data_IF_688294525271
#
_entry.id   IF_688294525271
#
_cell.length_a   1.000
_cell.length_b   1.000
_cell.length_c   1.000
_cell.angle_alpha   90.00
_cell.angle_beta   90.00
_cell.angle_gamma   90.00
#
_symmetry.space_group_name_H-M   'P 1'
#
loop_
_entity.id
_entity.type
_entity.pdbx_description
1 polymer ?
#
# COMPACT_ATOMS: atom_id res chain seq x y z
N UNK A 1 -28.51 -23.43 14.95
CA UNK A 1 -28.22 -21.82 15.41
C UNK A 1 -27.02 -21.72 15.11
N UNK A 2 -26.69 -20.28 14.40
CA UNK A 2 -25.44 -19.94 13.93
C UNK A 2 -24.62 -19.59 15.18
N UNK A 3 -23.36 -19.30 15.05
CA UNK A 3 -22.77 -18.58 15.76
C UNK A 3 -22.92 -17.25 15.96
N UNK A 4 -23.77 -16.88 17.14
CA UNK A 4 -24.26 -15.64 17.65
C UNK A 4 -22.50 -14.25 17.28
N UNK A 5 -22.61 -13.63 16.81
CA UNK A 5 -21.32 -12.56 15.88
C UNK A 5 -22.37 -11.18 17.10
N UNK A 6 -21.84 -10.54 17.72
CA UNK A 6 -22.25 -9.75 18.53
C UNK A 6 -21.28 -8.62 19.13
N UNK A 7 -21.51 -7.55 19.91
CA UNK A 7 -20.76 -6.54 20.39
C UNK A 7 -20.49 -7.52 21.69
N UNK A 8 -19.09 -7.52 22.42
CA UNK A 8 -19.16 -7.72 23.24
C UNK A 8 -18.13 -6.82 24.40
N UNK A 9 -18.57 -6.78 25.71
CA UNK A 9 -17.48 -5.80 26.26
C UNK A 9 -16.63 -7.10 27.50
N UNK A 10 -14.92 -6.48 27.58
CA UNK A 10 -14.26 -7.05 28.13
C UNK A 10 -13.29 -5.88 28.47
N UNK A 11 -12.71 -6.17 30.19
CA UNK A 11 -12.02 -5.06 30.65
C UNK A 11 -12.08 -3.87 30.50
N UNK A 12 -13.67 -3.35 30.74
CA UNK A 12 -14.22 -2.19 30.24
C UNK A 12 -13.81 -1.70 28.92
N UNK A 13 -13.49 -2.38 27.95
CA UNK A 13 -13.54 -2.34 26.63
C UNK A 13 -14.30 -2.77 25.89
N UNK A 14 -15.15 -2.78 24.73
CA UNK A 14 -16.16 -2.82 23.54
C UNK A 14 -15.28 -3.26 22.55
N UNK A 15 -15.88 -4.52 22.41
CA UNK A 15 -15.16 -5.39 20.83
C UNK A 15 -16.21 -5.94 19.80
N UNK A 16 -16.42 -4.88 19.35
CA UNK A 16 -17.25 -5.25 18.28
C UNK A 16 -17.46 -6.71 17.47
N UNK A 17 -18.41 -6.93 16.87
CA UNK A 17 -18.59 -8.06 15.87
C UNK A 17 -17.83 -9.28 16.52
N UNK A 18 -17.98 -9.89 17.89
CA UNK A 18 -16.88 -10.86 18.17
C UNK A 18 -18.01 -11.88 18.68
N UNK A 19 -17.18 -13.38 18.92
CA UNK A 19 -18.41 -14.53 19.16
C UNK A 19 -17.10 -15.07 19.98
N UNK A 20 -17.35 -16.09 20.99
CA UNK A 20 -17.01 -16.90 22.12
C UNK A 20 -16.36 -18.17 21.89
N UNK A 21 -15.10 -18.41 21.71
CA UNK A 21 -14.45 -19.42 20.76
C UNK A 21 -15.44 -21.04 21.86
N UNK A 22 -15.47 -20.62 22.48
CA UNK A 22 -16.21 -21.97 23.03
C UNK A 22 -17.61 -22.27 22.21
N UNK A 23 -18.68 -21.26 22.41
CA UNK A 23 -20.04 -21.09 21.37
C UNK A 23 -19.84 -21.45 20.31
N UNK A 24 -18.40 -20.79 19.54
CA UNK A 24 -18.06 -21.69 18.20
C UNK A 24 -17.81 -22.75 17.95
N UNK A 25 -17.08 -23.45 19.10
CA UNK A 25 -16.97 -24.90 19.31
C UNK A 25 -18.49 -25.71 19.17
N UNK A 26 -18.81 -25.25 20.44
CA UNK A 26 -19.91 -26.26 20.46
C UNK A 26 -21.03 -25.88 19.31
N UNK A 27 -21.27 -25.13 18.50
CA UNK A 27 -21.99 -24.88 16.93
C UNK A 27 -21.29 -25.20 15.94
N UNK A 28 -19.82 -25.97 15.80
CA UNK A 28 -19.29 -26.68 14.86
C UNK A 28 -19.39 -28.64 15.90
N UNK A 29 -19.68 -28.33 16.38
CA UNK A 29 -19.60 -29.31 17.29
C UNK A 29 -21.25 -30.03 17.18
N UNK A 30 -22.04 -29.37 16.99
CA UNK A 30 -23.54 -29.71 16.29
C UNK A 30 -23.61 -30.26 14.38
N UNK A 31 -23.13 -29.21 14.58
CA UNK A 31 -23.07 -29.67 12.95
C UNK A 31 -21.65 -31.09 12.24
N UNK A 32 -21.06 -31.01 13.47
CA UNK A 32 -20.14 -32.26 12.67
C UNK A 32 -21.05 -33.37 13.11
N UNK A 33 -21.73 -33.36 14.30
CA UNK A 33 -22.58 -34.55 14.92
C UNK A 33 -23.55 -34.98 13.99
N UNK A 34 -24.27 -33.98 13.68
CA UNK A 34 -25.50 -34.30 12.65
C UNK A 34 -24.70 -34.84 10.94
N UNK A 35 -23.69 -34.06 10.74
CA UNK A 35 -22.90 -34.99 9.35
C UNK A 35 -22.20 -36.01 9.68
N UNK A 36 -21.56 -36.48 11.30
CA UNK A 36 -21.14 -37.71 10.71
C UNK A 36 -22.07 -38.83 11.85
N UNK A 37 -22.82 -38.72 12.29
CA UNK A 37 -23.58 -39.47 13.35
C UNK A 37 -24.95 -39.64 12.57
N UNK A 38 -25.54 -38.55 12.18
CA UNK A 38 -27.39 -38.86 11.92
C UNK A 38 -28.33 -38.68 12.92
N UNK A 39 -28.81 -39.78 13.00
CA UNK A 39 -29.69 -39.72 14.10
C UNK A 39 -29.08 -40.29 15.25
N UNK A 40 -28.34 -40.76 15.25
CA UNK A 40 -27.29 -41.73 16.59
C UNK A 40 -26.19 -40.18 17.11
N UNK A 41 -26.42 -38.99 16.72
CA UNK A 41 -25.89 -37.90 17.24
C UNK A 41 -25.62 -37.63 18.65
N UNK A 42 -26.63 -38.28 19.08
CA UNK A 42 -26.74 -38.14 20.89
C UNK A 42 -26.39 -38.92 21.44
N UNK A 43 -25.64 -40.14 20.91
CA UNK A 43 -25.20 -41.15 22.09
C UNK A 43 -23.76 -40.60 22.81
N UNK A 44 -23.29 -40.65 23.67
CA UNK A 44 -22.20 -39.60 24.47
C UNK A 44 -20.80 -40.02 24.01
N UNK A 45 -20.96 -41.45 23.63
CA UNK A 45 -19.30 -41.69 22.36
C UNK A 45 -19.53 -40.73 21.57
N UNK A 46 -20.42 -40.36 21.08
CA UNK A 46 -20.38 -39.39 19.52
C UNK A 46 -20.51 -38.06 19.55
N UNK A 47 -21.05 -37.51 20.84
CA UNK A 47 -20.90 -36.07 21.47
C UNK A 47 -19.41 -35.69 21.58
N UNK A 48 -18.77 -36.78 22.48
CA UNK A 48 -17.32 -36.60 22.45
C UNK A 48 -16.46 -36.40 21.30
N UNK A 49 -16.49 -37.14 20.15
CA UNK A 49 -15.79 -37.53 19.22
C UNK A 49 -16.34 -35.97 18.40
N UNK A 50 -17.28 -35.79 18.44
CA UNK A 50 -17.86 -34.46 17.77
C UNK A 50 -17.18 -33.25 17.95
N UNK A 51 -17.16 -33.52 19.43
CA UNK A 51 -16.73 -32.27 20.06
C UNK A 51 -14.93 -32.15 19.89
N UNK A 52 -13.96 -33.44 19.74
CA UNK A 52 -12.59 -33.62 19.36
C UNK A 52 -12.42 -32.87 17.67
N UNK A 53 -13.50 -33.17 16.91
CA UNK A 53 -13.84 -32.91 15.76
C UNK A 53 -13.90 -31.48 15.64
N UNK A 54 -14.90 -30.85 15.97
CA UNK A 54 -15.30 -29.61 16.40
C UNK A 54 -13.75 -28.91 16.81
N UNK A 55 -13.11 -29.26 17.71
CA UNK A 55 -11.97 -28.46 18.10
C UNK A 55 -11.00 -28.36 17.26
N UNK A 56 -10.55 -29.67 16.42
CA UNK A 56 -9.65 -29.65 15.29
C UNK A 56 -9.92 -28.67 14.27
N UNK A 57 -11.52 -28.51 13.42
CA UNK A 57 -11.65 -27.95 12.68
C UNK A 57 -11.74 -26.16 13.54
N UNK A 58 -12.20 -26.07 14.26
CA UNK A 58 -11.62 -24.80 14.63
C UNK A 58 -10.06 -24.04 15.12
N UNK A 59 -9.31 -25.24 15.09
CA UNK A 59 -8.04 -25.29 15.38
C UNK A 59 -6.93 -24.86 13.82
N UNK A 60 -7.96 -25.62 12.82
CA UNK A 60 -7.74 -25.14 11.71
C UNK A 60 -8.02 -23.79 10.77
N UNK A 61 -9.33 -23.57 11.49
CA UNK A 61 -9.94 -22.63 10.80
C UNK A 61 -8.93 -20.92 11.49
N UNK A 62 -8.80 -21.01 12.56
CA UNK A 62 -8.01 -20.23 13.29
C UNK A 62 -6.44 -20.24 12.67
N UNK A 63 -6.09 -21.41 12.42
CA UNK A 63 -4.28 -21.12 12.15
C UNK A 63 -4.96 -20.56 10.69
N UNK A 64 -5.73 -21.08 9.67
CA UNK A 64 -5.83 -20.52 8.13
C UNK A 64 -6.31 -18.57 8.37
N UNK A 65 -6.48 -18.29 9.25
CA UNK A 65 -6.91 -16.72 9.84
C UNK A 65 -8.31 -16.50 9.41
N UNK A 66 -8.93 -17.88 9.63
CA UNK A 66 -10.77 -17.27 8.60
C UNK A 66 -10.98 -16.59 10.27
N UNK A 67 -10.34 -16.88 11.42
CA UNK A 67 -11.15 -16.03 12.50
C UNK A 67 -9.56 -15.64 13.37
N UNK A 68 -9.82 -14.63 14.20
CA UNK A 68 -8.23 -14.17 14.84
C UNK A 68 -8.98 -14.45 16.26
N UNK A 69 -8.16 -14.71 16.98
CA UNK A 69 -8.03 -14.47 18.67
C UNK A 69 -7.87 -12.63 18.91
N UNK A 70 -8.83 -12.22 19.78
CA UNK A 70 -9.21 -10.61 20.30
C UNK A 70 -8.75 -10.25 21.85
N UNK A 71 -8.55 -11.52 22.43
CA UNK A 71 -8.67 -11.30 24.35
C UNK A 71 -8.88 -12.86 24.06
N UNK A 72 -8.05 -12.86 25.12
CA UNK A 72 -7.76 -14.24 25.98
C UNK A 72 -6.91 -15.12 26.14
N UNK A 73 -6.53 -16.45 26.88
CA UNK A 73 -5.35 -16.99 26.60
C UNK A 73 -4.58 -17.64 25.12
N UNK A 74 -3.32 -17.42 24.92
CA UNK A 74 -2.62 -18.09 23.53
C UNK A 74 -2.73 -19.56 24.07
N UNK A 75 -3.01 -19.85 25.23
CA UNK A 75 -2.56 -21.56 25.52
C UNK A 75 -4.41 -21.95 25.58
N UNK A 76 -4.32 -22.64 24.59
CA UNK A 76 -5.83 -23.21 24.17
C UNK A 76 -6.39 -22.55 24.10
N UNK A 77 -6.51 -21.55 23.12
CA UNK A 77 -7.74 -20.15 22.63
C UNK A 77 -8.86 -20.44 22.90
N UNK A 78 -9.50 -21.83 21.76
CA UNK A 78 -10.44 -22.08 21.63
C UNK A 78 -11.15 -22.57 22.87
N UNK A 79 -10.51 -23.02 23.77
CA UNK A 79 -10.71 -23.73 25.15
C UNK A 79 -11.41 -22.50 25.89
N UNK A 80 -10.60 -21.46 26.23
CA UNK A 80 -10.78 -20.39 26.80
C UNK A 80 -12.32 -19.57 26.83
N UNK A 81 -13.01 -19.60 28.04
CA UNK A 81 -14.52 -18.96 28.00
C UNK A 81 -14.44 -17.63 28.11
N UNK A 82 -13.28 -17.28 28.25
CA UNK A 82 -13.48 -15.56 28.46
C UNK A 82 -12.40 -15.26 27.10
N UNK A 83 -12.46 -16.03 26.09
CA UNK A 83 -11.63 -15.74 24.95
C UNK A 83 -12.54 -15.45 23.75
N UNK A 84 -12.46 -14.32 23.38
CA UNK A 84 -13.07 -13.19 22.06
C UNK A 84 -12.44 -13.86 20.89
N UNK A 85 -13.34 -14.34 19.92
CA UNK A 85 -12.65 -14.20 18.49
C UNK A 85 -13.78 -13.34 17.91
N UNK A 86 -13.03 -13.20 15.93
CA UNK A 86 -13.65 -11.83 15.39
C UNK A 86 -13.18 -12.54 13.80
N UNK A 87 -14.25 -12.84 13.34
CA UNK A 87 -13.85 -12.95 11.76
C UNK A 87 -13.22 -12.37 11.21
N UNK A 88 -12.24 -12.54 10.28
CA UNK A 88 -11.42 -11.77 9.35
C UNK A 88 -12.37 -10.38 9.14
N UNK A 89 -13.16 -11.20 8.18
CA UNK A 89 -14.61 -10.01 7.20
C UNK A 89 -14.84 -9.04 8.28
N UNK A 90 -14.79 -8.87 9.66
CA UNK A 90 -15.76 -8.58 10.46
C UNK A 90 -14.30 -7.26 10.45
N UNK A 91 -13.41 -7.78 10.60
CA UNK A 91 -12.08 -6.93 11.05
C UNK A 91 -11.99 -5.41 10.30
N UNK A 92 -12.48 -4.46 10.82
CA UNK A 92 -12.53 -3.21 9.90
C UNK A 92 -11.43 -2.02 9.98
N UNK A 93 -10.42 -2.64 11.29
CA UNK A 93 -9.41 -1.88 11.55
C UNK A 93 -7.82 -2.45 11.23
N UNK A 94 -8.15 -3.91 11.10
CA UNK A 94 -6.56 -4.95 11.14
C UNK A 94 -5.46 -3.98 9.88
N UNK A 95 -4.43 -4.48 10.24
CA UNK A 95 -3.39 -3.98 9.43
C UNK A 95 -3.68 -4.58 7.69
N UNK A 96 -4.18 -5.47 7.63
CA UNK A 96 -4.63 -6.24 6.40
C UNK A 96 -5.70 -5.37 5.88
N UNK A 97 -5.35 -4.84 4.54
CA UNK A 97 -6.30 -4.20 3.97
C UNK A 97 -6.97 -5.35 2.92
N UNK A 98 -6.75 -6.28 2.24
CA UNK A 98 -7.30 -6.97 1.29
C UNK A 98 -7.44 -8.75 1.81
N UNK A 99 -7.41 -8.98 2.92
CA UNK A 99 -7.61 -10.22 3.53
C UNK A 99 -8.79 -10.20 4.16
N UNK A 100 -9.89 -9.34 3.66
CA UNK A 100 -11.42 -9.35 3.97
C UNK A 100 -12.31 -10.42 3.73
N UNK A 101 -11.55 -11.18 2.37
CA UNK A 101 -12.24 -12.21 1.84
C UNK A 101 -10.58 -13.31 1.90
N UNK A 102 -10.97 -14.88 1.30
CA UNK A 102 -9.61 -15.33 1.07
C UNK A 102 -9.94 -15.97 -0.18
N UNK A 103 -9.22 -15.12 -1.28
CA UNK A 103 -9.09 -15.63 -2.72
C UNK A 103 -8.80 -17.04 -2.90
N UNK A 104 -9.85 -17.88 -3.70
CA UNK A 104 -9.72 -19.30 -3.49
C UNK A 104 -9.74 -20.24 -5.15
N UNK A 105 -9.68 -19.09 -6.17
CA UNK A 105 -9.62 -19.20 -7.55
C UNK A 105 -8.01 -18.91 -7.87
N UNK A 106 -7.62 -19.81 -8.87
CA UNK A 106 -6.49 -19.19 -9.55
C UNK A 106 -5.38 -17.84 -9.51
N UNK A 107 -4.86 -16.89 -9.34
CA UNK A 107 -4.76 -15.61 -9.77
C UNK A 107 -4.11 -15.51 -10.91
N UNK A 108 -4.93 -14.90 -11.34
CA UNK A 108 -4.57 -13.94 -13.18
C UNK A 108 -2.74 -13.51 -12.97
N UNK A 109 -2.40 -12.60 -14.04
CA UNK A 109 -1.12 -12.47 -14.07
C UNK A 109 -0.78 -11.35 -12.89
N UNK A 110 0.34 -11.50 -12.41
CA UNK A 110 0.07 -9.98 -11.25
C UNK A 110 0.33 -8.93 -11.78
N UNK A 111 0.91 -8.54 -12.83
CA UNK A 111 0.84 -7.01 -13.19
C UNK A 111 -0.68 -6.59 -13.64
N UNK A 112 -1.15 -7.32 -14.34
CA UNK A 112 -2.84 -7.38 -14.99
C UNK A 112 -3.82 -7.10 -13.80
N UNK A 113 -3.31 -7.32 -12.62
CA UNK A 113 -4.47 -7.85 -11.29
C UNK A 113 -3.88 -6.02 -10.59
N UNK A 114 -2.52 -6.29 -10.52
CA UNK A 114 -2.33 -4.83 -9.84
C UNK A 114 -2.62 -3.12 -10.09
N UNK A 115 -2.24 -3.74 -11.83
CA UNK A 115 -2.28 -2.86 -12.26
C UNK A 115 -4.34 -2.20 -12.83
N UNK A 116 -4.76 -3.27 -12.60
CA UNK A 116 -6.70 -3.10 -13.16
C UNK A 116 -7.45 -2.92 -11.07
N UNK A 117 -6.66 -3.19 -10.21
CA UNK A 117 -7.18 -2.62 -8.84
C UNK A 117 -6.91 -1.30 -8.65
N UNK A 118 -5.66 -1.38 -9.00
CA UNK A 118 -5.03 0.31 -8.78
C UNK A 118 -5.76 1.53 -10.00
N UNK A 119 -6.03 1.36 -11.13
CA UNK A 119 -6.87 1.38 -12.03
C UNK A 119 -8.67 2.04 -11.51
N UNK A 120 -9.24 0.61 -10.70
CA UNK A 120 -10.34 1.12 -10.35
C UNK A 120 -10.38 1.46 -9.09
N UNK A 121 -9.72 1.73 -8.42
CA UNK A 121 -9.54 2.71 -7.04
C UNK A 121 -9.38 4.27 -7.35
N UNK A 122 -8.76 4.47 -8.26
CA UNK A 122 -8.64 5.45 -9.20
C UNK A 122 -9.89 6.27 -9.81
N UNK A 123 -9.87 5.59 -10.34
CA UNK A 123 -11.27 6.02 -11.29
C UNK A 123 -12.65 5.98 -10.46
N UNK A 124 -12.68 5.03 -9.12
CA UNK A 124 -13.75 5.29 -7.93
C UNK A 124 -13.54 6.70 -6.87
N UNK A 125 -12.21 7.31 -7.08
CA UNK A 125 -12.04 8.22 -6.63
C UNK A 125 -11.88 9.33 -7.26
N UNK A 126 -11.76 9.31 -8.57
CA UNK A 126 -12.45 10.40 -9.56
C UNK A 126 -13.74 10.67 -9.78
N UNK A 127 -14.40 9.72 -9.64
CA UNK A 127 -15.41 9.92 -9.80
C UNK A 127 -16.75 10.38 -8.40
N UNK A 128 -15.84 10.12 -7.24
CA UNK A 128 -16.59 10.54 -6.15
C UNK A 128 -15.46 11.35 -5.37
N UNK A 129 -15.71 12.47 -5.82
CA UNK A 129 -14.27 13.05 -5.13
C UNK A 129 -14.67 13.79 -3.55
N UNK A 130 -16.02 13.51 -3.35
CA UNK A 130 -16.79 14.62 -2.23
C UNK A 130 -17.59 13.01 -1.52
N UNK A 131 -17.97 12.25 -2.28
CA UNK A 131 -17.65 11.08 -1.10
C UNK A 131 -17.77 10.70 -0.47
N UNK A 132 -18.40 9.70 0.68
CA UNK A 132 -17.19 8.87 1.56
C UNK A 132 -17.36 7.34 0.39
N UNK A 133 -16.82 7.12 0.35
CA UNK A 133 -16.34 5.76 -0.63
C UNK A 133 -16.57 4.56 0.19
N UNK A 134 -16.75 4.73 1.50
CA UNK A 134 -16.92 3.57 2.51
C UNK A 134 -17.93 2.91 2.09
N UNK A 135 -19.07 3.81 1.90
CA UNK A 135 -20.38 3.16 1.53
C UNK A 135 -20.65 2.32 0.53
N UNK A 136 -19.71 2.76 -0.28
CA UNK A 136 -20.79 2.55 -1.83
C UNK A 136 -19.87 0.88 -2.11
N UNK A 137 -21.22 0.31 -2.53
CA UNK A 137 -21.23 -1.48 -2.92
C UNK A 137 -19.84 -1.39 -3.66
N UNK A 138 -19.15 -0.65 -4.73
CA UNK A 138 -18.58 -0.59 -5.79
C UNK A 138 -16.57 -0.88 -4.50
N UNK A 139 -16.60 -0.57 -3.50
CA UNK A 139 -15.59 -0.98 -2.70
C UNK A 139 -15.60 -1.87 -2.03
N UNK A 140 -16.83 -3.01 -1.84
CA UNK A 140 -16.54 -3.91 -1.63
C UNK A 140 -16.33 -4.99 -2.47
N UNK A 141 -16.86 -4.69 -3.44
CA UNK A 141 -16.84 -5.54 -4.67
C UNK A 141 -14.60 -5.08 -5.00
N UNK A 142 -14.52 -4.21 -5.01
CA UNK A 142 -13.04 -4.06 -5.06
C UNK A 142 -12.42 -4.64 -4.09
N UNK A 143 -12.51 -4.87 -2.78
CA UNK A 143 -11.91 -5.07 -1.71
C UNK A 143 -11.84 -6.74 -1.64
N UNK A 144 -13.00 -7.55 -2.39
CA UNK A 144 -13.03 -8.92 -2.92
C UNK A 144 -11.97 -9.07 -3.72
N UNK A 145 -12.02 -8.15 -4.80
CA UNK A 145 -10.83 -8.35 -6.06
C UNK A 145 -9.32 -8.13 -5.54
N UNK A 146 -9.42 -7.42 -4.58
CA UNK A 146 -8.36 -7.03 -4.10
C UNK A 146 -7.71 -8.53 -3.22
N UNK A 147 -8.51 -9.45 -2.45
CA UNK A 147 -7.84 -10.93 -2.44
C UNK A 147 -7.23 -11.72 -3.28
N UNK A 148 -7.37 -11.05 -4.61
CA UNK A 148 -6.70 -11.90 -5.66
C UNK A 148 -4.83 -11.51 -5.66
N UNK A 149 -4.70 -10.68 -5.03
CA UNK A 149 -2.99 -10.68 -4.79
C UNK A 149 -2.31 -11.10 -3.67
N UNK A 150 -3.10 -12.00 -2.97
CA UNK A 150 -3.04 -12.81 -1.67
C UNK A 150 -2.06 -13.98 -2.68
N UNK A 151 -2.41 -14.04 -3.82
CA UNK A 151 -1.92 -15.85 -4.57
C UNK A 151 -1.31 -15.57 -5.62
N UNK A 152 -1.43 -14.25 -6.38
CA UNK A 152 -0.35 -13.91 -7.79
C UNK A 152 0.91 -14.39 -7.50
N UNK A 153 1.87 -15.22 -8.53
CA UNK A 153 2.91 -15.29 -8.88
C UNK A 153 3.95 -14.28 -9.19
N UNK A 154 4.57 -13.84 -8.08
CA UNK A 154 5.31 -12.58 -8.07
C UNK A 154 6.88 -13.50 -8.28
N UNK A 155 7.49 -14.45 -8.41
CA UNK A 155 8.69 -15.05 -8.15
C UNK A 155 9.13 -14.84 -9.60
N UNK A 156 8.36 -14.91 -10.81
CA UNK A 156 8.50 -15.25 -11.97
C UNK A 156 8.57 -14.25 -12.86
N UNK A 157 8.09 -12.88 -12.03
CA UNK A 157 8.80 -11.71 -12.53
C UNK A 157 9.83 -11.18 -12.26
N UNK A 158 10.45 -10.50 -14.11
CA UNK A 158 11.64 -10.08 -14.12
C UNK A 158 11.83 -8.51 -13.29
N UNK A 159 12.94 -8.02 -13.05
CA UNK A 159 13.57 -6.71 -12.04
C UNK A 159 12.39 -5.58 -12.62
N UNK A 160 12.35 -5.63 -14.30
CA UNK A 160 11.58 -4.55 -14.51
C UNK A 160 9.72 -4.57 -13.80
N UNK A 161 9.60 -5.78 -14.01
CA UNK A 161 8.34 -6.29 -14.06
C UNK A 161 8.30 -6.07 -12.59
N UNK A 162 8.83 -6.90 -11.39
CA UNK A 162 8.70 -6.38 -10.16
C UNK A 162 8.89 -5.09 -9.85
N UNK A 163 9.62 -4.14 -10.42
CA UNK A 163 9.89 -2.60 -10.10
C UNK A 163 8.48 -2.27 -10.78
N UNK A 164 7.92 -2.53 -11.82
CA UNK A 164 6.49 -1.58 -11.93
C UNK A 164 5.35 -2.47 -10.98
N UNK A 165 5.10 -4.30 -11.01
CA UNK A 165 4.16 -4.36 -9.77
C UNK A 165 4.22 -3.40 -8.09
N UNK A 166 5.58 -3.74 -8.06
CA UNK A 166 5.54 -2.63 -6.67
C UNK A 166 5.13 -1.26 -6.48
N UNK A 167 5.73 -0.56 -7.77
CA UNK A 167 5.15 0.85 -7.44
C UNK A 167 3.90 1.16 -7.69
N UNK A 168 2.71 0.17 -8.41
CA UNK A 168 1.08 -0.04 -8.89
C UNK A 168 0.70 -0.70 -7.24
N UNK A 169 1.72 -1.45 -7.05
CA UNK A 169 1.46 -2.35 -5.27
C UNK A 169 1.57 -1.03 -4.04
N UNK A 170 2.11 -0.42 -4.17
CA UNK A 170 2.55 0.90 -3.21
C UNK A 170 1.25 1.86 -3.46
N UNK A 171 1.14 2.65 -4.47
CA UNK A 171 0.35 4.01 -4.60
C UNK A 171 -1.12 2.90 -4.66
N UNK A 172 -1.42 1.75 -4.74
CA UNK A 172 -2.92 1.27 -4.95
C UNK A 172 -3.22 1.00 -3.45
N UNK A 173 -2.29 0.51 -2.97
CA UNK A 173 -2.48 0.24 -0.88
C UNK A 173 -2.38 1.64 -0.48
N UNK A 174 -2.12 2.71 -0.66
CA UNK A 174 -1.92 4.28 -0.02
C UNK A 174 -3.24 4.76 -0.05
N UNK A 175 -4.21 4.49 -1.83
CA UNK A 175 -5.44 4.84 -2.15
C UNK A 175 -5.88 4.13 -1.34
N UNK A 176 -6.07 2.71 -0.48
CA UNK A 176 -7.07 1.89 -0.14
C UNK A 176 -7.00 2.16 1.05
N UNK A 177 -5.61 2.48 1.63
CA UNK A 177 -6.09 3.11 3.37
C UNK A 177 -6.09 3.51 3.41
N UNK A 178 -5.75 5.19 2.45
CA UNK A 178 -6.64 6.24 2.69
C UNK A 178 -8.33 6.73 3.12
N UNK A 179 -8.60 5.55 2.20
CA UNK A 179 -10.07 5.00 1.81
C UNK A 179 -10.44 4.39 2.84
N UNK A 180 -10.01 3.15 3.43
CA UNK A 180 -10.70 2.82 4.69
C UNK A 180 -10.67 3.25 6.03
N UNK A 181 -9.51 4.41 5.79
CA UNK A 181 -8.84 4.40 7.03
C UNK A 181 -9.98 6.14 7.29
N UNK A 182 -10.91 6.69 6.26
CA UNK A 182 -11.25 7.63 6.65
C UNK A 182 -10.29 8.92 6.15
N UNK A 183 -9.36 8.84 5.70
CA UNK A 183 -8.85 10.06 5.72
C UNK A 183 -9.29 11.30 5.06
N UNK A 184 -9.50 12.84 5.22
CA UNK A 184 -9.82 13.80 4.94
C UNK A 184 -8.65 14.46 3.92
N UNK A 185 -9.02 14.82 3.19
CA UNK A 185 -8.09 16.47 2.42
C UNK A 185 -7.68 17.32 3.24
N UNK A 186 -6.74 18.21 3.40
CA UNK A 186 -6.94 19.49 4.38
C UNK A 186 -5.77 18.93 5.64
N UNK A 187 -5.52 17.62 5.82
CA UNK A 187 -5.61 17.00 7.28
C UNK A 187 -4.12 17.48 7.00
N UNK A 188 -3.20 17.25 8.15
CA UNK A 188 -1.89 17.35 8.50
C UNK A 188 -1.36 15.76 8.75
N UNK A 189 -0.88 15.87 7.78
CA UNK A 189 -0.06 13.87 7.59
C UNK A 189 0.71 13.90 8.43
N UNK A 190 1.51 14.53 8.78
CA UNK A 190 3.09 14.34 9.04
C UNK A 190 3.36 13.22 10.23
N UNK A 191 2.65 13.58 11.31
CA UNK A 191 2.82 12.59 12.87
C UNK A 191 2.11 11.25 12.08
N UNK A 192 1.24 11.14 11.39
CA UNK A 192 0.50 9.72 10.92
C UNK A 192 1.54 9.40 10.13
N UNK A 193 2.06 9.73 9.11
CA UNK A 193 3.52 8.94 8.51
C UNK A 193 3.55 7.65 8.85
N UNK A 194 4.38 7.59 9.77
CA UNK A 194 5.06 6.21 10.37
C UNK A 194 4.31 5.46 10.67
N UNK A 195 3.11 5.68 11.69
CA UNK A 195 2.06 4.58 12.45
C UNK A 195 1.05 4.36 10.33
N UNK A 196 1.05 5.08 9.87
CA UNK A 196 0.52 4.73 8.43
C UNK A 196 1.26 4.15 7.62
N UNK A 197 2.73 4.25 7.38
CA UNK A 197 3.02 2.96 6.76
C UNK A 197 3.76 2.06 7.00
N UNK A 198 3.59 1.53 8.21
CA UNK A 198 3.77 0.34 9.04
C UNK A 198 2.56 -0.83 9.13
N UNK A 199 1.47 0.05 9.79
CA UNK A 199 0.47 -0.40 10.13
C UNK A 199 -1.16 -0.50 8.88
N UNK A 200 -0.53 -0.27 7.79
CA UNK A 200 -1.29 -0.51 6.57
C UNK A 200 -0.39 -1.63 5.53
N UNK A 201 -0.93 -2.92 5.39
CA UNK A 201 -0.34 -3.57 4.81
C UNK A 201 -1.41 -4.59 3.51
N UNK A 202 -1.01 -5.47 2.76
CA UNK A 202 -1.64 -6.01 1.94
C UNK A 202 -0.70 -7.65 1.93
N UNK A 203 -1.43 -8.67 1.86
CA UNK A 203 -1.19 -10.10 1.23
C UNK A 203 -1.10 -9.84 0.17
N UNK A 204 0.59 -10.40 -0.26
CA UNK A 204 0.96 -10.82 -1.89
C UNK A 204 2.21 -11.76 -2.10
N UNK A 205 0.96 -12.76 -2.80
CA UNK A 205 1.92 -13.84 -3.09
C UNK A 205 2.23 -14.62 -1.42
N UNK A 206 1.16 -14.60 -0.76
CA UNK A 206 1.39 -15.31 1.00
C UNK A 206 2.42 -14.30 1.70
N UNK A 207 2.46 -13.33 1.44
CA UNK A 207 3.80 -12.53 2.46
C UNK A 207 2.97 -11.36 2.73
N UNK A 208 3.10 -10.90 3.90
CA UNK A 208 2.47 -9.44 4.29
C UNK A 208 3.71 -8.34 4.24
N UNK A 209 3.30 -7.66 3.55
CA UNK A 209 3.62 -6.48 2.91
C UNK A 209 3.35 -5.06 3.43
N UNK A 210 3.87 -4.42 4.48
CA UNK A 210 3.59 -2.84 4.54
C UNK A 210 4.24 -2.27 3.54
N UNK A 211 3.57 -1.16 3.64
CA UNK A 211 4.39 0.22 2.76
C UNK A 211 5.47 0.60 3.05
N UNK A 212 5.82 0.55 4.29
CA UNK A 212 7.42 0.70 4.86
C UNK A 212 8.20 -0.55 3.97
N UNK A 213 7.81 -1.92 4.08
CA UNK A 213 8.85 -2.48 3.34
C UNK A 213 8.67 -3.10 2.18
N UNK A 214 7.31 -1.84 1.67
CA UNK A 214 7.36 -2.03 0.15
C UNK A 214 8.72 -0.90 -0.17
N UNK A 215 8.88 0.20 0.15
CA UNK A 215 9.74 1.48 0.16
C UNK A 215 10.97 1.18 0.04
N UNK A 216 11.43 0.48 1.54
CA UNK A 216 12.15 -0.28 1.67
C UNK A 216 13.07 -1.47 0.50
N UNK A 217 12.16 -1.69 0.13
CA UNK A 217 12.70 -2.89 -1.41
C UNK A 217 12.47 -2.01 -2.31
N UNK A 218 11.96 -0.80 -2.92
CA UNK A 218 12.36 0.25 -4.17
C UNK A 218 13.37 0.43 -3.76
N UNK A 219 13.40 1.09 -2.73
CA UNK A 219 15.14 1.60 -2.23
C UNK A 219 16.42 0.79 -2.18
N UNK A 220 16.20 -0.57 -1.68
CA UNK A 220 17.31 -1.37 -1.78
C UNK A 220 17.57 -2.31 -3.17
N UNK A 221 19.06 -2.06 -3.35
CA UNK A 221 19.09 -2.66 -4.55
C UNK A 221 18.89 -4.48 -4.70
N UNK A 222 18.00 -4.73 -3.94
CA UNK A 222 17.39 -6.60 -3.56
C UNK A 222 16.33 -5.97 -4.04
N UNK A 223 15.49 -6.14 -4.69
CA UNK A 223 13.71 -5.87 -4.67
C UNK A 223 13.21 -7.75 -4.37
N UNK A 224 14.10 -9.06 -4.24
CA UNK A 224 13.89 -10.20 -3.83
C UNK A 224 14.33 -9.96 -2.58
N UNK A 225 14.80 -9.65 -1.18
CA UNK A 225 15.32 -10.21 -0.42
C UNK A 225 14.13 -10.14 0.36
N UNK A 226 13.68 -11.08 1.03
CA UNK A 226 12.92 -11.34 2.47
C UNK A 226 13.11 -10.30 3.25
N UNK A 227 14.24 -10.21 3.39
CA UNK A 227 14.88 -9.43 4.89
C UNK A 227 16.18 -8.15 4.20
N UNK A 228 16.16 -7.20 3.65
CA UNK A 228 17.59 -6.29 3.01
C UNK A 228 17.63 -5.95 4.56
N UNK A 229 19.20 -5.90 4.72
CA UNK A 229 20.09 -5.29 5.72
C UNK A 229 19.85 -4.08 5.92
N UNK A 230 19.18 -3.38 6.82
CA UNK A 230 19.49 -1.89 7.14
C UNK A 230 20.99 -1.36 6.84
N UNK A 231 22.04 -2.20 6.88
CA UNK A 231 23.35 -1.91 6.48
C UNK A 231 23.75 -1.78 5.50
N UNK A 232 22.45 -1.72 4.23
CA UNK A 232 23.04 -1.86 2.80
C UNK A 232 22.65 -0.52 2.12
N UNK A 233 23.93 0.45 2.92
CA UNK A 233 23.35 2.25 2.26
C UNK A 233 23.55 2.24 1.14
N UNK A 234 23.58 1.28 -0.11
CA UNK A 234 23.97 1.00 -1.43
C UNK A 234 22.77 1.82 -1.83
N UNK A 235 23.09 3.04 -2.64
CA UNK A 235 22.08 4.19 -3.72
C UNK A 235 20.83 3.21 -4.03
N UNK A 236 19.62 3.95 -4.22
CA UNK A 236 18.69 3.24 -4.81
C UNK A 236 19.18 2.48 -6.38
N UNK A 237 18.43 1.66 -6.91
CA UNK A 237 19.39 0.64 -7.75
C UNK A 237 18.45 1.36 -9.43
N UNK A 238 17.40 2.17 -9.14
CA UNK A 238 16.26 3.32 -9.50
C UNK A 238 15.72 4.68 -9.18
N UNK A 239 16.83 5.35 -8.83
CA UNK A 239 16.16 6.75 -7.56
C UNK A 239 15.09 7.31 -8.26
N UNK A 240 14.72 7.31 -9.35
CA UNK A 240 13.31 7.90 -9.89
C UNK A 240 12.22 7.17 -9.46
N UNK A 241 12.30 6.32 -8.35
CA UNK A 241 11.02 5.57 -7.69
C UNK A 241 10.85 6.86 -6.53
N UNK A 242 11.50 7.41 -5.89
CA UNK A 242 10.96 8.76 -4.78
C UNK A 242 10.33 9.68 -5.63
N UNK A 243 9.81 9.79 -6.55
CA UNK A 243 9.29 10.88 -7.56
C UNK A 243 8.00 9.96 -7.85
N UNK A 244 7.89 8.75 -8.01
CA UNK A 244 7.16 7.91 -8.06
C UNK A 244 5.89 7.71 -7.64
N UNK A 245 6.72 7.75 -6.08
CA UNK A 245 5.56 7.20 -4.72
C UNK A 245 4.91 8.19 -4.41
N UNK A 246 3.58 8.20 -3.96
CA UNK A 246 2.99 8.92 -3.39
C UNK A 246 2.08 8.58 -2.06
N UNK A 247 2.37 9.27 -1.17
CA UNK A 247 1.20 9.18 0.24
C UNK A 247 0.13 10.38 0.26
N UNK A 248 -0.83 10.71 -0.79
CA UNK A 248 -1.63 11.19 -1.25
C UNK A 248 -1.27 12.94 -0.47
N UNK A 249 -0.11 13.20 -0.18
CA UNK A 249 0.35 14.60 0.17
C UNK A 249 0.10 15.91 -1.07
N UNK A 250 0.02 17.03 0.03
CA UNK A 250 0.45 18.17 -1.56
C UNK A 250 1.49 18.24 -2.00
N UNK A 251 2.68 17.91 -1.50
CA UNK A 251 4.23 17.09 -2.01
C UNK A 251 4.38 16.41 -2.42
N UNK A 252 3.17 15.20 -2.26
CA UNK A 252 3.47 14.00 -2.93
C UNK A 252 3.80 13.94 -4.22
N UNK A 253 4.00 12.84 -5.28
CA UNK A 253 3.97 12.68 -6.38
C UNK A 253 2.67 12.24 -6.57
N UNK A 254 2.21 12.49 -8.14
CA UNK A 254 1.07 11.86 -8.35
C UNK A 254 0.98 11.01 -9.26
N UNK A 255 -0.29 9.94 -8.75
CA UNK A 255 -0.20 8.12 -8.87
C UNK A 255 -0.20 8.08 -10.48
N UNK A 256 0.53 7.04 -11.03
CA UNK A 256 0.62 6.75 -12.32
C UNK A 256 0.52 5.26 -11.86
N UNK A 257 -0.30 5.00 -13.50
CA UNK A 257 -0.18 3.00 -13.36
C UNK A 257 0.76 2.56 -14.00
N UNK A 258 1.98 2.34 -14.00
CA UNK A 258 3.20 1.96 -14.44
C UNK A 258 3.06 0.60 -15.40
N UNK A 259 3.65 0.27 -16.21
CA UNK A 259 3.84 -0.74 -17.08
C UNK A 259 5.16 -1.44 -17.34
N UNK A 260 5.79 -2.55 -17.68
CA UNK A 260 6.95 -2.95 -17.97
C UNK A 260 7.66 -2.38 -19.02
N UNK A 261 6.79 -1.97 -19.93
CA UNK A 261 7.69 -1.66 -21.28
C UNK A 261 7.52 -0.40 -21.56
N UNK A 262 7.00 0.17 -20.59
CA UNK A 262 6.77 2.30 -20.94
C UNK A 262 7.68 2.63 -19.35
N UNK A 263 7.93 1.53 -19.03
CA UNK A 263 8.63 1.87 -17.00
C UNK A 263 9.52 3.09 -17.25
N UNK A 264 10.75 2.71 -17.82
CA UNK A 264 11.63 4.25 -18.16
C UNK A 264 11.04 5.57 -18.14
N UNK A 265 9.68 5.68 -19.40
CA UNK A 265 9.62 6.99 -20.06
C UNK A 265 8.84 6.78 -18.81
N UNK A 266 7.63 6.76 -18.22
CA UNK A 266 7.11 6.82 -16.93
C UNK A 266 7.57 7.03 -15.76
N UNK A 267 8.31 6.56 -15.33
CA UNK A 267 9.50 7.38 -14.55
C UNK A 267 10.05 8.37 -14.83
N UNK A 268 10.89 8.71 -15.58
CA UNK A 268 11.27 10.06 -16.25
C UNK A 268 10.36 10.80 -16.28
N UNK A 269 8.64 11.19 -16.70
CA UNK A 269 7.90 11.85 -16.60
C UNK A 269 7.51 12.22 -15.35
N UNK A 270 7.53 11.46 -14.50
CA UNK A 270 7.01 11.59 -12.60
C UNK A 270 7.92 11.99 -12.14
N UNK A 271 9.54 12.11 -12.77
CA UNK A 271 10.25 12.90 -11.80
C UNK A 271 9.94 14.19 -12.53
N UNK A 272 9.83 14.39 -13.96
CA UNK A 272 9.56 15.78 -14.32
C UNK A 272 8.65 16.83 -13.89
N UNK A 273 7.89 15.73 -13.88
CA UNK A 273 6.44 16.66 -12.90
C UNK A 273 6.53 16.69 -12.02
N UNK A 274 7.24 15.93 -10.72
CA UNK A 274 7.61 15.96 -9.65
C UNK A 274 8.28 17.43 -9.46
N UNK A 275 9.27 17.10 -10.09
CA UNK A 275 10.71 18.58 -9.62
C UNK A 275 9.98 19.49 -9.95
N UNK A 276 9.25 20.05 -11.27
CA UNK A 276 9.32 21.01 -12.10
C UNK A 276 7.93 21.43 -10.73
N UNK A 277 7.08 20.38 -10.32
CA UNK A 277 5.56 21.31 -9.55
C UNK A 277 6.10 21.88 -7.74
N UNK A 278 7.46 20.72 -7.62
CA UNK A 278 8.00 20.98 -5.94
C UNK A 278 9.33 21.89 -6.09
N UNK A 279 9.85 22.45 -7.00
CA UNK A 279 10.46 23.34 -6.83
C UNK A 279 10.61 24.59 -7.62
N UNK A 280 9.17 25.18 -7.45
CA UNK A 280 9.19 26.06 -8.56
C UNK A 280 9.81 27.41 -8.44
N UNK A 281 10.44 27.63 -6.63
CA UNK A 281 10.85 29.38 -6.50
C UNK A 281 12.77 28.83 -6.88
N UNK A 282 13.22 28.02 -7.95
CA UNK A 282 14.18 28.24 -8.60
C UNK A 282 14.05 29.28 -9.59
N UNK A 283 13.09 28.98 -10.23
CA UNK A 283 12.86 30.24 -11.40
C UNK A 283 13.15 31.41 -10.78
N UNK A 284 12.75 32.08 -9.83
CA UNK A 284 12.70 33.21 -9.47
C UNK A 284 13.75 33.76 -8.59
N UNK A 285 14.77 32.66 -7.83
CA UNK A 285 16.17 32.70 -7.27
C UNK A 285 17.09 33.25 -7.94
N UNK A 286 17.25 32.27 -8.70
CA UNK A 286 18.64 32.29 -10.01
C UNK A 286 18.09 33.97 -11.12
N UNK A 287 17.31 34.39 -10.88
CA UNK A 287 16.75 35.56 -11.88
C UNK A 287 17.21 37.14 -10.77
N UNK A 288 17.27 36.89 -9.28
CA UNK A 288 17.09 37.80 -8.92
C UNK A 288 18.59 38.72 -8.39
N UNK A 289 19.61 37.49 -8.87
CA UNK A 289 21.20 37.78 -8.08
C UNK A 289 22.34 38.61 -9.01
N UNK A 290 21.58 38.96 -10.19
CA UNK A 290 21.86 40.24 -11.30
C UNK A 290 22.52 41.90 -10.28
N UNK A 291 22.72 41.61 -8.94
CA UNK A 291 22.65 43.06 -8.31
C UNK A 291 23.74 42.93 -6.99
N UNK A 292 25.29 42.87 -7.09
CA UNK A 292 26.13 43.35 -6.24
C UNK A 292 26.77 42.13 -5.28
N UNK A 293 28.09 41.91 -5.95
CA UNK A 293 29.21 41.91 -5.61
C UNK A 293 28.91 39.61 -5.79
N UNK A 294 30.56 39.06 -5.14
CA UNK A 294 30.86 37.69 -4.98
C UNK A 294 29.93 37.33 -4.12
N UNK A 295 29.15 36.74 -4.32
CA UNK A 295 27.37 36.16 -3.77
C UNK A 295 27.83 34.66 -3.98
N UNK A 296 27.40 33.76 -3.01
CA UNK A 296 27.44 31.92 -3.34
C UNK A 296 25.76 31.97 -3.58
N UNK A 297 25.63 31.27 -4.76
CA UNK A 297 24.39 30.93 -5.44
C UNK A 297 23.41 30.31 -4.36
N UNK A 298 22.44 30.34 -4.37
CA UNK A 298 21.32 29.60 -3.24
C UNK A 298 20.34 28.81 -4.51
N UNK A 299 20.45 27.47 -4.37
CA UNK A 299 19.81 26.58 -4.94
C UNK A 299 18.61 25.76 -4.47
N UNK A 300 17.12 26.11 -4.89
CA UNK A 300 16.34 25.53 -3.70
C UNK A 300 15.93 23.92 -4.62
N UNK A 301 15.75 22.46 -3.80
CA UNK A 301 15.85 21.90 -4.07
C UNK A 301 14.13 21.55 -3.36
N UNK A 302 13.35 19.85 -3.93
CA UNK A 302 12.12 19.75 -3.12
C UNK A 302 12.95 18.49 -1.76
N UNK A 303 12.21 19.01 -0.77
CA UNK A 303 12.54 18.22 0.60
C UNK A 303 13.37 16.65 0.74
N UNK A 304 12.78 15.79 -0.62
CA UNK A 304 13.15 14.33 -0.93
C UNK A 304 14.84 14.25 -1.21
N UNK A 305 15.43 15.47 -2.03
CA UNK A 305 16.58 15.45 -1.89
C UNK A 305 17.44 15.45 -0.57
N UNK A 306 16.94 15.81 0.39
CA UNK A 306 17.65 16.15 1.99
C UNK A 306 16.86 15.07 2.41
N UNK A 307 15.83 13.81 2.07
CA UNK A 307 15.91 12.62 2.70
C UNK A 307 16.70 11.49 2.32
N UNK A 308 16.36 11.55 0.90
CA UNK A 308 17.57 10.51 0.29
C UNK A 308 18.63 11.18 -0.54
N UNK A 309 19.39 11.86 0.06
CA UNK A 309 20.51 12.73 -0.66
C UNK A 309 21.37 11.48 -1.30
N UNK A 310 21.70 10.90 -0.22
CA UNK A 310 23.00 9.77 -0.86
C UNK A 310 22.31 8.90 -2.36
N UNK A 311 20.80 8.95 -2.99
CA UNK A 311 20.68 8.41 -3.70
C UNK A 311 20.84 9.40 -5.09
N UNK A 312 20.49 10.55 -4.67
CA UNK A 312 20.95 11.50 -5.70
C UNK A 312 22.63 12.11 -6.39
N UNK A 313 23.49 11.49 -5.08
CA UNK A 313 24.85 11.84 -5.62
C UNK A 313 25.51 12.28 -4.60
N UNK A 314 26.56 11.87 -5.06
CA UNK A 314 27.99 11.88 -3.53
C UNK A 314 28.33 13.22 -3.18
N UNK A 315 28.62 14.02 -4.22
CA UNK A 315 28.82 15.60 -3.72
C UNK A 315 27.35 16.48 -4.16
N UNK A 316 27.38 17.29 -3.50
CA UNK A 316 26.43 18.76 -4.19
C UNK A 316 26.64 19.42 -5.58
N UNK A 317 27.33 19.07 -6.28
CA UNK A 317 27.53 19.24 -7.58
C UNK A 317 26.64 18.15 -8.45
N UNK A 318 26.95 16.77 -7.98
CA UNK A 318 26.26 15.56 -8.78
C UNK A 318 24.95 15.69 -8.47
N UNK A 319 24.51 16.30 -7.18
CA UNK A 319 22.60 16.23 -6.72
C UNK A 319 22.03 17.45 -7.38
N UNK A 320 23.25 18.32 -8.13
CA UNK A 320 22.52 19.66 -8.81
C UNK A 320 22.32 18.95 -10.09
N UNK A 321 23.56 18.70 -10.55
CA UNK A 321 23.47 17.81 -11.75
C UNK A 321 22.42 17.01 -12.41
N UNK A 322 22.13 16.10 -11.08
CA UNK A 322 21.26 15.22 -11.26
C UNK A 322 19.56 15.95 -11.31
N UNK A 323 19.65 17.40 -10.29
CA UNK A 323 17.84 17.76 -10.27
C UNK A 323 18.28 18.61 -12.30
N UNK A 324 19.20 19.20 -12.30
CA UNK A 324 19.29 19.79 -13.63
C UNK A 324 18.84 18.73 -14.88
N UNK A 325 19.13 17.62 -15.02
CA UNK A 325 19.21 16.61 -16.09
C UNK A 325 17.40 16.65 -16.23
N UNK A 326 16.64 16.97 -15.05
CA UNK A 326 15.01 16.94 -15.53
C UNK A 326 14.34 18.14 -15.35
N UNK A 327 15.09 19.27 -15.82
CA UNK A 327 14.85 20.61 -15.83
C UNK A 327 14.48 20.87 -17.07
N UNK A 328 13.84 21.78 -17.81
CA UNK A 328 13.84 22.39 -19.04
C UNK A 328 15.05 22.96 -19.57
N UNK A 329 15.72 22.50 -20.97
CA UNK A 329 16.52 23.22 -21.60
C UNK A 329 17.31 24.58 -21.43
N UNK A 330 16.83 25.89 -20.80
CA UNK A 330 17.39 26.60 -20.43
C UNK A 330 17.42 27.10 -18.92
N UNK A 331 16.81 26.52 -17.80
CA UNK A 331 17.22 26.13 -16.83
C UNK A 331 18.11 24.69 -16.39
N UNK A 332 18.56 23.96 -17.24
CA UNK A 332 19.44 22.85 -17.10
C UNK A 332 20.59 23.61 -17.83
N UNK A 333 21.05 24.14 -18.47
CA UNK A 333 22.43 24.73 -18.62
C UNK A 333 22.51 25.99 -17.95
N UNK A 334 21.88 26.38 -16.96
CA UNK A 334 22.14 27.62 -16.24
C UNK A 334 22.56 26.98 -14.85
N UNK A 335 21.79 25.79 -14.16
CA UNK A 335 21.95 24.99 -13.11
C UNK A 335 23.46 23.96 -13.13
N UNK A 336 23.63 23.33 -14.53
CA UNK A 336 24.68 22.78 -14.91
C UNK A 336 26.53 24.15 -14.87
N UNK A 337 25.98 25.12 -15.31
CA UNK A 337 27.27 26.07 -15.30
C UNK A 337 27.17 25.81 -13.26
N UNK A 338 26.38 26.42 -13.12
CA UNK A 338 26.25 26.48 -11.42
C UNK A 338 26.44 25.30 -10.87
N UNK A 339 26.56 23.99 -11.12
CA UNK A 339 27.26 22.89 -10.46
C UNK A 339 28.75 23.16 -11.11
N UNK A 340 29.05 23.82 -12.03
CA UNK A 340 30.67 23.15 -12.34
C UNK A 340 31.14 24.46 -11.49
N UNK A 341 30.66 25.54 -11.22
CA UNK A 341 31.69 27.07 -10.46
C UNK A 341 31.62 26.28 -8.86
N UNK A 342 31.29 25.52 -8.82
CA UNK A 342 31.12 25.18 -7.17
C UNK A 342 31.00 25.90 -6.37
N UNK A 343 30.58 27.30 -6.92
CA UNK A 343 30.06 28.69 -6.11
C UNK A 343 28.78 28.64 -5.41
N UNK A 344 27.85 27.49 -4.73
CA UNK A 344 26.71 27.34 -4.31
C UNK A 344 25.81 26.61 -2.97
N UNK A 345 24.72 27.42 -2.58
CA UNK A 345 24.60 25.77 -1.85
C UNK A 345 23.28 25.65 -1.86
N UNK A 346 22.98 24.23 -1.37
CA UNK A 346 21.79 23.71 -1.64
C UNK A 346 21.04 24.09 -0.20
N UNK A 347 19.50 24.50 -0.40
CA UNK A 347 18.35 24.95 0.51
C UNK A 347 17.61 23.76 -0.20
N UNK A 348 16.77 23.46 0.61
CA UNK A 348 15.49 22.60 0.64
C UNK A 348 13.82 23.47 0.82
N UNK A 349 13.00 23.23 0.13
CA UNK A 349 12.06 23.69 0.38
C UNK A 349 10.88 23.02 1.40
N UNK A 350 10.14 23.54 1.75
CA UNK A 350 9.24 22.61 3.22
C UNK A 350 8.46 21.84 2.17
N UNK A 351 8.15 20.62 2.93
CA UNK A 351 7.32 19.82 2.50
C UNK A 351 5.88 19.47 2.93
N UNK A 352 5.12 19.60 2.25
CA UNK A 352 3.78 20.15 2.42
C UNK A 352 2.82 18.59 2.60
N UNK A 353 2.76 18.62 3.90
CA UNK A 353 1.90 17.02 4.44
C UNK A 353 0.39 17.11 4.37
N UNK A 354 -0.20 18.02 4.13
CA UNK A 354 -1.63 18.53 4.17
C UNK A 354 -2.09 16.90 2.51
N UNK A 355 -3.02 16.58 3.03
CA UNK A 355 -3.38 15.25 2.36
C UNK A 355 -4.13 15.96 1.03
N UNK A 356 -3.79 15.78 0.14
CA UNK A 356 -4.58 16.36 -1.15
C UNK A 356 -4.73 14.62 -2.14
N UNK A 357 -5.66 14.18 -1.79
CA UNK A 357 -5.97 13.20 -2.38
C UNK A 357 -6.59 12.65 -4.17
N UNK A 358 -7.32 14.10 -4.20
CA UNK A 358 -7.98 14.42 -5.49
C UNK A 358 -6.99 14.63 -6.39
N UNK A 359 -5.52 15.57 -5.88
CA UNK A 359 -4.85 15.85 -6.83
C UNK A 359 -3.69 14.92 -6.76
N UNK A 360 -3.64 13.66 -6.13
CA UNK A 360 -2.39 12.71 -6.76
C UNK A 360 -3.40 11.87 -6.94
N UNK A 361 -4.49 11.46 -7.52
CA UNK A 361 -5.21 10.62 -8.55
C UNK A 361 -5.54 11.30 -10.00
N UNK A 362 -4.99 12.53 -10.44
CA UNK A 362 -5.31 13.69 -11.38
C UNK A 362 -4.80 13.03 -12.29
N UNK A 363 -3.57 12.52 -12.35
CA UNK A 363 -2.47 12.24 -13.75
C UNK A 363 -3.08 10.93 -14.85
N UNK A 364 -4.13 9.95 -14.06
CA UNK A 364 -4.93 9.17 -14.51
C UNK A 364 -5.67 9.41 -15.35
N UNK A 365 -6.38 10.73 -15.39
CA UNK A 365 -7.01 11.55 -16.71
C UNK A 365 -6.16 11.87 -17.68
N UNK A 366 -5.09 12.19 -17.61
CA UNK A 366 -4.35 12.20 -18.41
C UNK A 366 -3.18 11.13 -19.27
N UNK A 367 -3.50 9.61 -18.91
CA UNK A 367 -2.55 9.13 -19.49
C UNK A 367 -4.00 8.55 -20.85
N UNK A 368 -3.67 9.06 -21.92
CA UNK A 368 -4.67 9.12 -22.82
C UNK A 368 -4.78 7.02 -23.09
N UNK A 369 -5.96 6.58 -23.47
CA UNK A 369 -6.34 5.62 -23.89
C UNK A 369 -5.07 4.50 -23.77
N UNK A 370 -3.97 4.16 -23.00
CA UNK A 370 -3.84 2.65 -22.55
C UNK A 370 -4.37 1.90 -22.52
N UNK A 371 -4.35 0.88 -22.92
CA UNK A 371 -5.84 -0.30 -23.61
C UNK A 371 -4.88 -0.79 -22.11
N UNK A 372 -5.63 -1.04 -20.55
CA UNK A 372 -5.40 -1.58 -19.45
C UNK A 372 -6.57 -2.54 -19.97
N UNK A 373 -7.26 -2.61 -20.72
CA UNK A 373 -8.46 -3.63 -20.93
C UNK A 373 -8.83 -3.35 -22.60
N UNK A 374 -8.08 -4.13 -23.12
CA UNK A 374 -8.83 -4.57 -24.67
C UNK A 374 -8.09 -6.43 -25.03
N UNK A 375 -7.90 -6.96 -24.16
CA UNK A 375 -7.80 -8.49 -24.06
C UNK A 375 -8.50 -9.21 -22.96
N UNK A 376 -9.96 -9.24 -22.84
CA UNK A 376 -10.64 -9.98 -22.33
C UNK A 376 -11.22 -10.93 -23.11
N UNK A 377 -11.52 -12.07 -22.90
CA UNK A 377 -11.68 -12.84 -24.38
C UNK A 377 -13.06 -12.49 -23.57
N UNK A 378 -13.77 -12.36 -25.42
CA UNK A 378 -15.53 -12.07 -25.29
C UNK A 378 -15.60 -13.29 -24.52
N UNK A 379 -16.60 -12.86 -23.87
CA UNK A 379 -17.66 -14.15 -23.31
C UNK A 379 -18.16 -14.77 -24.29
N UNK A 380 -18.21 -16.67 -24.33
CA UNK A 380 -18.46 -17.04 -25.45
C UNK A 380 -19.69 -17.41 -24.14
N UNK A 381 -20.84 -16.92 -24.72
CA UNK A 381 -22.13 -17.36 -24.27
C UNK A 381 -22.32 -18.44 -22.86
#
# INVERSE_FOLDING_TARGET
QAVMIKDHKSFLKVHPNTFRGQAAIEWLRGHAARALFGSEAEKEKNQQLSRSVALLLGQKLLAVGVFRQVTGSLTKPLEDPNALFRFHEDEKEGPLLNCRSIWFQNAREPLLVVSELLYTMLSMRLKYPDRDIRELEELNNFTASAAELQLVNINDLSRIQLLAFFLNAYNLMVLHAHVVRGSTDGSDFKSQKIPFTRDNQYMIAAYNYSLAEIEERLFCRMLRAKFPKKSDKSRAPEPRVHFALSLGCASSARIRIYQPETLDEDLQQAAVEYLTTNAPKNRMRLQQQSQGGKRVQEVMLPKIFKWYKDDFGFSKQEILAYYASFMPQGMREELTEVARTNNFIIKYDKYDWNLHLGKACSEVVRQPGRQLLTNAPHQVQ
#
